data_IF_861741469497
#
_entry.id   IF_861741469497
#
_cell.length_a   1.000
_cell.length_b   1.000
_cell.length_c   1.000
_cell.angle_alpha   90.00
_cell.angle_beta   90.00
_cell.angle_gamma   90.00
#
_symmetry.space_group_name_H-M   'P 1'
#
loop_
_entity.id
_entity.type
_entity.pdbx_description
1 polymer ?
#
# COMPACT_ATOMS: atom_id res chain seq x y z
N UNK A 1 1.61 -11.95 -17.07
CA UNK A 1 0.51 -11.32 -17.75
C UNK A 1 -0.07 -10.32 -17.52
N UNK A 2 -0.01 -9.97 -15.95
CA UNK A 2 -0.84 -9.10 -15.77
C UNK A 2 0.14 -7.92 -15.96
N UNK A 3 1.68 -7.68 -15.41
CA UNK A 3 2.41 -6.75 -15.65
C UNK A 3 2.44 -6.10 -17.07
N UNK A 4 2.91 -7.08 -18.03
CA UNK A 4 2.55 -6.73 -19.32
C UNK A 4 1.16 -6.13 -19.62
N UNK A 5 0.24 -6.71 -19.83
CA UNK A 5 -0.97 -5.74 -20.38
C UNK A 5 -1.15 -4.57 -19.93
N UNK A 6 -0.91 -4.27 -18.15
CA UNK A 6 -1.32 -3.10 -17.84
C UNK A 6 -0.51 -1.92 -17.98
N UNK A 7 1.47 -2.82 -17.88
CA UNK A 7 2.04 -1.59 -19.08
C UNK A 7 2.16 -1.10 -20.60
N UNK A 8 1.31 -2.23 -21.10
CA UNK A 8 0.85 -1.56 -22.37
C UNK A 8 0.04 -0.89 -22.45
N UNK A 9 -0.97 -0.99 -21.59
CA UNK A 9 -1.96 -0.13 -21.13
C UNK A 9 -1.73 1.18 -21.38
N UNK A 10 -0.90 1.40 -20.07
CA UNK A 10 -0.02 2.50 -19.59
C UNK A 10 0.83 3.37 -20.78
N UNK A 11 1.46 2.41 -21.63
CA UNK A 11 1.87 2.60 -22.83
C UNK A 11 1.31 3.80 -23.98
N UNK A 12 -0.04 3.05 -24.37
CA UNK A 12 -1.11 3.17 -25.00
C UNK A 12 -1.55 4.84 -24.46
N UNK A 13 -1.85 4.51 -23.14
CA UNK A 13 -2.78 5.92 -22.26
C UNK A 13 -1.09 7.32 -22.66
N UNK A 14 0.10 6.65 -22.45
CA UNK A 14 1.23 7.88 -22.47
C UNK A 14 1.10 8.22 -23.97
N UNK A 15 0.78 7.36 -25.32
CA UNK A 15 0.79 7.77 -26.25
C UNK A 15 -0.38 8.56 -26.89
N UNK A 16 -1.13 8.40 -26.30
CA UNK A 16 -2.64 9.05 -26.79
C UNK A 16 -3.11 10.33 -26.17
N UNK A 17 -2.72 10.48 -24.75
CA UNK A 17 -3.07 11.24 -24.09
C UNK A 17 -2.06 12.74 -23.03
N UNK A 18 -0.89 12.25 -23.56
CA UNK A 18 0.48 12.27 -22.77
C UNK A 18 1.33 13.60 -23.88
N UNK A 19 1.94 14.65 -23.95
CA UNK A 19 3.40 14.65 -24.35
C UNK A 19 4.32 13.62 -24.12
N UNK A 20 4.76 12.85 -23.46
CA UNK A 20 5.63 12.09 -22.45
C UNK A 20 5.89 11.45 -23.89
N UNK A 21 7.79 10.86 -23.79
CA UNK A 21 8.33 10.22 -25.25
C UNK A 21 8.03 8.77 -24.78
N UNK A 22 7.54 8.27 -25.57
CA UNK A 22 7.34 6.78 -25.14
C UNK A 22 8.66 5.49 -25.34
N UNK A 23 9.23 6.37 -26.31
CA UNK A 23 10.86 5.14 -26.06
C UNK A 23 11.49 5.68 -25.00
N UNK A 24 11.50 6.31 -24.63
CA UNK A 24 12.23 6.17 -22.82
C UNK A 24 11.60 5.00 -22.13
N UNK A 25 10.45 5.06 -22.06
CA UNK A 25 9.71 4.37 -20.91
C UNK A 25 9.64 2.57 -21.41
N UNK A 26 10.02 2.51 -22.98
CA UNK A 26 10.42 1.08 -23.14
C UNK A 26 11.77 1.03 -23.11
N UNK A 27 13.08 1.83 -23.32
CA UNK A 27 14.30 1.53 -23.05
C UNK A 27 14.53 1.03 -21.41
N UNK A 28 13.49 1.51 -20.57
CA UNK A 28 14.20 0.88 -19.33
C UNK A 28 12.83 0.32 -18.39
N UNK A 29 11.77 -0.58 -19.57
CA UNK A 29 11.29 -1.18 -19.10
C UNK A 29 11.03 -2.35 -17.60
N UNK A 30 12.44 -2.39 -18.22
CA UNK A 30 12.59 -3.65 -16.61
C UNK A 30 13.57 -3.07 -15.64
N UNK A 31 13.81 -2.06 -15.54
CA UNK A 31 14.61 -1.21 -14.57
C UNK A 31 13.23 -0.16 -13.60
N UNK A 32 12.19 0.22 -14.53
CA UNK A 32 11.78 1.07 -13.79
C UNK A 32 9.83 0.62 -14.49
N UNK A 33 9.20 0.54 -13.82
CA UNK A 33 7.87 0.50 -14.55
C UNK A 33 7.54 1.72 -15.10
N UNK A 34 6.77 1.20 -16.40
CA UNK A 34 6.45 2.10 -17.37
C UNK A 34 5.33 3.48 -16.83
N UNK A 35 4.69 3.19 -15.43
CA UNK A 35 4.28 4.13 -15.14
C UNK A 35 4.37 3.67 -13.22
N UNK A 36 4.25 4.86 -12.52
CA UNK A 36 4.79 4.69 -11.37
C UNK A 36 3.90 3.68 -10.41
N UNK A 37 2.94 3.96 -10.80
CA UNK A 37 1.84 3.07 -9.64
C UNK A 37 1.60 1.60 -10.38
N UNK A 38 2.45 1.08 -11.53
CA UNK A 38 2.90 -0.04 -11.68
C UNK A 38 3.85 -0.54 -10.85
N UNK A 39 4.35 -0.40 -9.80
CA UNK A 39 5.59 -0.58 -9.15
C UNK A 39 5.13 -2.14 -8.09
N UNK A 40 3.47 -2.19 -7.56
CA UNK A 40 2.93 -3.39 -7.05
C UNK A 40 3.00 -4.40 -7.28
N UNK A 41 3.07 -4.14 -8.88
CA UNK A 41 3.01 -5.46 -9.66
C UNK A 41 4.16 -6.36 -9.59
N UNK A 42 5.79 -5.51 -9.35
CA UNK A 42 7.33 -6.24 -9.44
C UNK A 42 6.89 -6.53 -7.61
N UNK A 43 6.11 -5.86 -6.95
CA UNK A 43 6.66 -6.44 -5.09
C UNK A 43 6.06 -7.64 -5.63
N UNK A 44 4.60 -7.80 -6.15
CA UNK A 44 3.95 -9.01 -5.87
C UNK A 44 5.16 -10.49 -6.53
N UNK A 45 5.22 -10.27 -7.71
CA UNK A 45 6.49 -10.98 -8.22
C UNK A 45 7.06 -11.43 -7.32
N UNK A 46 7.85 -11.12 -6.25
CA UNK A 46 8.78 -11.43 -5.61
C UNK A 46 8.04 -12.26 -4.44
N UNK A 47 7.02 -11.88 -4.05
CA UNK A 47 6.59 -12.49 -2.79
C UNK A 47 5.67 -13.88 -3.45
N UNK A 48 5.11 -13.76 -4.35
CA UNK A 48 4.81 -15.05 -5.01
C UNK A 48 6.42 -16.02 -4.85
N UNK A 49 7.04 -15.59 -5.61
CA UNK A 49 8.30 -16.22 -5.84
C UNK A 49 9.09 -16.82 -4.40
N UNK A 50 8.98 -15.96 -3.40
CA UNK A 50 9.33 -16.42 -2.32
C UNK A 50 8.04 -17.58 -1.11
N UNK A 51 6.65 -17.01 -1.61
CA UNK A 51 6.05 -18.03 -1.11
C UNK A 51 6.07 -19.20 -0.82
N UNK A 52 6.53 -20.03 -1.77
CA UNK A 52 7.10 -21.67 -1.58
C UNK A 52 7.70 -22.26 -1.06
N UNK A 53 8.90 -21.06 -0.65
CA UNK A 53 10.30 -20.99 0.33
C UNK A 53 9.65 -20.93 1.89
N UNK A 54 8.53 -20.30 1.90
CA UNK A 54 8.44 -19.47 3.08
C UNK A 54 7.21 -20.17 4.21
N UNK A 55 7.32 -21.36 4.90
CA UNK A 55 6.15 -21.75 5.89
C UNK A 55 5.74 -20.77 7.14
N UNK A 56 4.65 -19.85 6.97
CA UNK A 56 3.64 -19.28 8.60
C UNK A 56 3.18 -20.16 9.87
N UNK A 57 4.34 -20.39 10.43
CA UNK A 57 3.25 -21.07 11.44
C UNK A 57 2.58 -20.53 12.32
N UNK A 58 0.96 -21.00 12.88
CA UNK A 58 0.43 -20.24 14.01
C UNK A 58 1.28 -19.99 15.30
N UNK A 59 1.33 -18.67 15.84
CA UNK A 59 1.95 -18.22 16.40
C UNK A 59 0.85 -17.11 18.11
N UNK A 60 1.39 -18.05 18.79
CA UNK A 60 0.98 -17.02 19.92
C UNK A 60 0.99 -15.24 20.14
N UNK A 61 -0.26 -14.61 20.31
CA UNK A 61 -0.10 -13.41 20.14
C UNK A 61 0.67 -12.33 20.69
N UNK A 62 1.01 -12.71 21.82
CA UNK A 62 2.10 -11.92 22.52
C UNK A 62 3.64 -12.28 21.78
N UNK A 63 3.98 -12.96 21.35
CA UNK A 63 4.83 -12.96 19.96
C UNK A 63 4.99 -12.62 18.96
N UNK A 64 3.80 -12.67 18.35
CA UNK A 64 3.58 -11.72 17.13
C UNK A 64 3.61 -10.36 17.51
N UNK A 65 3.06 -9.83 18.61
CA UNK A 65 3.43 -8.39 18.92
C UNK A 65 4.86 -7.99 19.34
N UNK A 66 5.12 -8.26 19.92
CA UNK A 66 6.65 -8.73 20.08
C UNK A 66 7.76 -8.69 18.87
N UNK A 67 7.41 -9.48 17.86
CA UNK A 67 7.94 -9.51 16.37
C UNK A 67 7.83 -8.06 16.15
N UNK A 68 6.68 -7.75 16.32
CA UNK A 68 6.21 -6.80 15.38
C UNK A 68 6.49 -5.19 15.24
N UNK A 69 6.51 -5.32 17.14
CA UNK A 69 7.27 -4.37 17.63
C UNK A 69 9.17 -4.08 17.43
N UNK A 70 9.65 -5.32 17.60
CA UNK A 70 11.21 -5.45 17.40
C UNK A 70 11.05 -5.15 15.50
N UNK A 71 10.25 -5.57 14.02
CA UNK A 71 10.63 -5.34 13.17
C UNK A 71 10.31 -4.35 12.72
N UNK A 72 9.15 -3.45 13.20
CA UNK A 72 8.62 -2.45 13.04
C UNK A 72 9.81 -0.92 13.77
N UNK A 73 10.14 -1.44 14.86
CA UNK A 73 10.83 0.06 15.59
C UNK A 73 12.42 -0.01 15.27
N UNK A 74 12.83 -1.59 15.56
CA UNK A 74 14.42 -1.77 16.78
C UNK A 74 15.06 -2.13 15.59
N UNK A 75 14.12 -3.04 14.55
CA UNK A 75 15.44 -3.37 13.14
C UNK A 75 14.25 -2.72 11.77
N UNK A 76 13.81 -1.63 11.86
CA UNK A 76 13.70 -1.17 10.88
C UNK A 76 14.28 0.33 10.75
N UNK A 77 15.09 0.16 9.36
CA UNK A 77 15.87 1.40 8.65
C UNK A 77 15.45 2.76 8.91
N UNK A 78 14.25 2.82 8.76
CA UNK A 78 13.99 4.43 8.96
C UNK A 78 13.42 4.93 10.10
N UNK A 79 13.34 3.98 11.34
CA UNK A 79 13.44 4.82 12.50
C UNK A 79 14.19 5.72 12.41
N UNK A 80 13.62 6.98 12.38
CA UNK A 80 14.43 8.28 12.98
C UNK A 80 15.59 8.39 14.08
N UNK A 81 16.87 8.38 13.74
CA UNK A 81 17.85 8.75 14.67
C UNK A 81 17.73 9.24 15.79
N UNK A 82 17.05 8.63 16.93
CA UNK A 82 16.72 9.73 17.94
C UNK A 82 17.09 9.63 19.08
N UNK A 83 18.19 10.58 19.33
CA UNK A 83 19.02 10.89 20.84
C UNK A 83 18.10 11.28 21.80
N UNK A 84 17.46 10.42 22.73
CA UNK A 84 16.82 10.52 23.97
C UNK A 84 17.99 10.34 24.92
N UNK A 85 18.28 11.46 25.33
CA UNK A 85 19.29 12.05 26.53
C UNK A 85 20.47 11.08 26.51
N UNK A 86 21.45 11.03 25.62
CA UNK A 86 22.87 10.89 26.17
C UNK A 86 22.44 9.25 25.65
N UNK A 87 21.53 8.73 25.13
CA UNK A 87 21.97 7.25 24.85
C UNK A 87 21.65 7.06 23.49
N UNK A 88 22.43 6.34 22.53
CA UNK A 88 22.57 6.42 21.12
C UNK A 88 21.55 4.66 20.96
N UNK A 89 20.47 4.95 20.71
CA UNK A 89 20.09 3.60 20.08
C UNK A 89 20.58 3.87 18.75
N UNK A 90 21.30 2.64 18.31
CA UNK A 90 21.77 2.67 16.92
C UNK A 90 20.86 1.35 16.70
N UNK A 91 19.67 2.31 15.59
CA UNK A 91 18.59 0.33 14.77
C UNK A 91 19.49 -0.40 14.52
N UNK A 92 18.98 -1.78 14.87
CA UNK A 92 19.84 -2.71 14.53
C UNK A 92 19.80 -2.77 12.89
N UNK A 93 21.20 -2.19 12.27
CA UNK A 93 20.67 -2.21 10.68
C UNK A 93 21.67 -3.05 10.48
N UNK A 94 20.25 -4.60 10.47
CA UNK A 94 19.88 -5.74 9.60
C UNK A 94 20.14 -4.99 8.49
N UNK A 95 21.18 -5.68 7.55
CA UNK A 95 21.86 -4.62 5.94
C UNK A 95 20.92 -5.60 5.33
N UNK A 96 19.53 -5.17 5.41
CA UNK A 96 18.57 -5.37 4.54
C UNK A 96 18.17 -4.20 3.56
N UNK A 97 19.05 -4.15 2.41
CA UNK A 97 19.10 -2.71 1.20
C UNK A 97 17.87 -3.21 0.67
N UNK A 98 17.26 -1.86 0.37
CA UNK A 98 16.00 -2.00 -0.21
C UNK A 98 14.05 -2.26 0.28
N UNK A 99 13.58 -1.14 -0.19
CA UNK A 99 11.80 -1.23 0.65
C UNK A 99 10.82 -2.86 0.36
N UNK A 100 11.82 -3.85 -0.64
CA UNK A 100 11.09 -4.63 -0.85
C UNK A 100 10.53 -5.23 -0.02
N UNK A 101 11.72 -5.89 1.11
CA UNK A 101 11.52 -6.84 2.24
C UNK A 101 10.03 -6.30 3.24
N UNK A 102 10.09 -5.20 3.54
CA UNK A 102 8.26 -4.64 3.72
C UNK A 102 7.61 -5.31 3.19
N UNK A 103 7.39 -5.68 1.99
CA UNK A 103 5.89 -5.92 1.42
C UNK A 103 6.01 -7.21 1.55
N UNK A 104 7.66 -8.08 2.03
CA UNK A 104 7.36 -9.77 2.30
C UNK A 104 6.51 -9.65 4.08
N UNK A 105 7.46 -8.82 4.69
CA UNK A 105 6.70 -8.75 6.12
C UNK A 105 5.58 -8.30 6.18
N UNK A 106 4.83 -7.37 5.06
CA UNK A 106 3.58 -7.57 5.22
C UNK A 106 2.36 -8.39 4.85
N UNK A 107 3.19 -9.52 3.93
CA UNK A 107 2.34 -10.57 3.50
C UNK A 107 2.18 -11.71 4.62
N UNK A 108 3.66 -11.85 4.97
CA UNK A 108 3.76 -13.06 6.32
C UNK A 108 3.36 -12.56 7.45
N UNK A 109 2.99 -11.12 7.96
CA UNK A 109 2.28 -10.55 9.25
C UNK A 109 1.18 -10.94 8.93
N UNK A 110 0.29 -10.76 8.08
CA UNK A 110 -1.47 -10.47 7.44
C UNK A 110 -1.69 -12.21 6.88
N UNK A 111 -0.78 -13.04 6.62
CA UNK A 111 -0.84 -14.70 6.71
C UNK A 111 -0.86 -14.82 8.71
N UNK A 112 0.02 -14.44 9.26
CA UNK A 112 0.02 -14.59 10.80
C UNK A 112 -1.18 -14.44 11.52
N UNK A 113 -1.35 -12.94 11.29
CA UNK A 113 -2.64 -12.42 11.86
C UNK A 113 -3.83 -13.34 10.93
N UNK A 114 -4.09 -13.58 10.32
CA UNK A 114 -4.90 -14.44 9.53
C UNK A 114 -5.55 -15.57 10.08
N UNK A 115 -3.96 -16.30 10.64
CA UNK A 115 -4.54 -17.50 11.64
C UNK A 115 -4.87 -17.45 12.46
N UNK A 116 -4.61 -16.35 13.22
CA UNK A 116 -4.91 -16.49 15.18
C UNK A 116 -6.12 -16.04 14.95
N UNK A 117 -6.75 -16.37 16.24
CA UNK A 117 -8.18 -16.09 16.93
C UNK A 117 -7.98 -14.75 17.83
N UNK A 118 -8.21 -13.74 16.75
CA UNK A 118 -8.24 -11.79 17.24
C UNK A 118 -9.99 -11.51 17.48
N UNK A 119 -11.06 -12.52 17.37
CA UNK A 119 -12.10 -11.87 17.96
C UNK A 119 -12.57 -11.76 19.37
N UNK A 120 -11.55 -10.63 19.86
CA UNK A 120 -11.64 -10.35 21.22
C UNK A 120 -12.28 -9.04 21.38
N UNK A 121 -13.32 -8.58 21.64
CA UNK A 121 -13.55 -7.13 21.86
C UNK A 121 -12.25 -6.20 22.51
N UNK A 122 -11.23 -6.45 23.24
CA UNK A 122 -10.20 -5.34 23.93
C UNK A 122 -9.33 -5.94 22.45
N UNK A 123 -9.09 -6.66 21.75
CA UNK A 123 -8.48 -6.71 21.09
C UNK A 123 -8.85 -5.53 19.79
N UNK A 124 -9.75 -5.26 19.36
CA UNK A 124 -10.32 -4.73 18.67
C UNK A 124 -9.88 -3.31 18.85
N UNK A 125 -10.27 -3.05 20.31
CA UNK A 125 -10.44 -1.16 20.78
C UNK A 125 -8.81 -1.04 20.96
N UNK A 126 -8.16 -2.07 21.07
CA UNK A 126 -6.42 -2.03 21.20
C UNK A 126 -5.74 -1.64 20.07
N UNK A 127 -6.32 -2.79 18.83
CA UNK A 127 -6.23 -2.14 17.50
C UNK A 127 -6.84 -0.85 16.78
N UNK A 128 -7.98 -0.35 16.84
CA UNK A 128 -8.59 0.54 16.86
C UNK A 128 -7.64 1.76 17.01
N UNK A 129 -7.48 2.24 18.16
CA UNK A 129 -6.93 2.78 19.18
C UNK A 129 -5.52 3.01 18.48
N UNK A 130 -5.00 1.89 18.72
CA UNK A 130 -3.14 1.83 17.86
C UNK A 130 -3.46 2.61 16.61
N UNK A 131 -4.11 2.31 15.65
CA UNK A 131 -4.71 2.32 14.14
C UNK A 131 -4.30 4.23 14.34
N UNK A 132 -5.63 4.97 15.07
CA UNK A 132 -5.42 6.02 15.76
C UNK A 132 -4.25 7.32 15.72
N UNK A 133 -3.74 6.22 17.08
CA UNK A 133 -2.28 6.78 17.54
C UNK A 133 -1.66 6.99 15.95
N UNK A 134 -1.51 5.68 15.44
CA UNK A 134 -0.06 5.73 14.45
C UNK A 134 -0.72 7.08 13.38
N UNK A 135 -1.55 6.67 12.88
CA UNK A 135 -2.46 8.00 11.98
C UNK A 135 -2.19 9.45 12.43
N UNK A 136 -2.65 9.77 13.36
CA UNK A 136 -1.90 10.96 14.13
C UNK A 136 -0.57 11.42 14.47
N UNK A 137 0.48 10.32 14.68
CA UNK A 137 2.01 10.52 14.92
C UNK A 137 2.57 10.78 13.58
N UNK A 138 1.81 9.73 12.46
CA UNK A 138 2.44 10.82 10.73
C UNK A 138 1.67 11.45 10.24
N UNK A 139 0.52 12.42 10.87
CA UNK A 139 -0.17 13.45 10.29
C UNK A 139 0.80 14.61 10.90
N UNK A 140 1.23 14.62 12.32
CA UNK A 140 1.36 15.55 12.94
C UNK A 140 2.95 15.42 12.84
N UNK A 141 3.78 14.26 12.56
CA UNK A 141 4.99 14.08 12.35
C UNK A 141 5.44 14.50 10.43
N UNK A 142 4.48 14.64 9.75
CA UNK A 142 4.75 15.04 8.44
C UNK A 142 4.49 16.71 8.42
N UNK A 143 3.46 16.76 9.31
CA UNK A 143 3.09 18.50 9.13
C UNK A 143 4.39 19.05 9.67
N UNK A 144 5.28 18.48 11.44
CA UNK A 144 6.25 19.49 11.56
C UNK A 144 7.19 19.28 10.94
N UNK A 145 7.76 18.30 9.71
CA UNK A 145 8.82 17.81 8.83
C UNK A 145 8.79 18.92 7.53
N UNK A 146 7.34 19.03 7.14
CA UNK A 146 6.94 19.95 6.07
C UNK A 146 7.44 21.44 6.25
N UNK A 147 6.96 21.89 7.60
CA UNK A 147 7.32 22.82 8.31
C UNK A 147 8.56 23.36 8.40
N UNK A 148 9.75 22.46 8.71
CA UNK A 148 10.86 22.13 9.07
C UNK A 148 11.67 22.61 7.53
N UNK A 149 11.11 21.49 6.58
CA UNK A 149 11.88 21.65 5.49
C UNK A 149 11.67 22.23 4.14
N UNK A 150 10.29 23.31 4.41
CA UNK A 150 9.84 23.72 3.27
C UNK A 150 9.16 23.41 2.11
N UNK A 151 9.21 22.01 2.19
CA UNK A 151 9.33 21.07 1.50
C UNK A 151 8.22 19.72 1.90
N UNK A 152 7.57 19.20 0.96
CA UNK A 152 7.01 17.72 1.63
C UNK A 152 8.01 17.04 1.80
N UNK A 153 8.42 15.79 2.89
CA UNK A 153 9.17 14.99 2.70
C UNK A 153 8.22 13.62 3.92
N UNK A 154 8.89 12.51 2.90
CA UNK A 154 8.14 11.47 3.33
C UNK A 154 8.26 10.35 4.43
N UNK A 155 9.13 10.97 5.18
CA UNK A 155 10.02 10.03 6.25
C UNK A 155 9.15 9.58 7.23
N UNK A 156 7.81 10.42 7.96
CA UNK A 156 7.02 10.22 8.56
C UNK A 156 5.70 9.02 7.64
N UNK A 157 5.42 9.29 6.28
CA UNK A 157 4.38 9.27 5.80
C UNK A 157 5.06 7.73 4.77
N UNK A 158 6.06 7.06 4.81
CA UNK A 158 6.83 6.66 4.12
C UNK A 158 6.27 4.77 4.46
N UNK A 159 6.11 3.98 3.52
CA UNK A 159 5.05 2.91 3.93
C UNK A 159 5.92 1.96 4.53
N UNK A 160 7.58 1.92 4.79
CA UNK A 160 8.01 1.14 5.37
C UNK A 160 8.45 1.63 6.68
N UNK A 161 8.29 3.28 6.99
CA UNK A 161 8.09 3.31 8.22
C UNK A 161 7.51 2.75 9.61
N UNK A 162 7.88 2.96 10.68
CA UNK A 162 7.50 2.30 11.92
C UNK A 162 5.78 2.42 12.19
N UNK A 163 5.65 3.79 11.67
CA UNK A 163 4.01 4.29 12.65
C UNK A 163 3.05 3.63 11.12
N UNK A 164 3.30 3.54 10.00
CA UNK A 164 2.41 3.22 9.16
C UNK A 164 2.80 1.59 8.98
N UNK A 165 3.83 1.02 9.39
CA UNK A 165 3.93 -0.19 9.41
C UNK A 165 2.62 -0.78 10.57
N UNK A 166 2.80 -0.54 12.02
CA UNK A 166 2.22 -0.79 13.05
C UNK A 166 0.27 -0.40 12.25
N UNK A 167 0.25 0.56 11.89
CA UNK A 167 -0.94 1.12 11.57
C UNK A 167 -1.61 0.14 10.83
N UNK A 168 -1.08 0.10 9.87
CA UNK A 168 -1.28 -1.15 8.68
C UNK A 168 -1.58 -2.48 9.58
N UNK A 169 -0.92 -3.14 10.63
CA UNK A 169 -0.54 -4.24 11.49
C UNK A 169 -2.51 -4.22 12.09
N UNK A 170 -2.89 -2.87 12.84
CA UNK A 170 -3.69 -2.73 13.58
C UNK A 170 -4.98 -2.99 12.58
N UNK A 171 -5.18 -1.94 11.74
CA UNK A 171 -6.18 -1.86 10.66
C UNK A 171 -6.47 -3.01 9.85
N UNK A 172 -5.77 -3.98 9.78
CA UNK A 172 -6.25 -5.73 9.36
C UNK A 172 -6.70 -6.45 10.54
N UNK A 173 -6.20 -6.02 11.78
CA UNK A 173 -6.83 -7.18 13.20
C UNK A 173 -8.05 -6.02 12.92
N UNK A 174 -8.09 -5.19 13.43
CA UNK A 174 -9.66 -4.18 13.21
C UNK A 174 -10.64 -4.47 12.48
N UNK A 175 -10.43 -4.82 11.16
CA UNK A 175 -11.01 -5.05 9.46
C UNK A 175 -11.79 -6.37 9.35
N UNK A 176 -10.22 -7.38 10.37
CA UNK A 176 -10.58 -8.96 10.28
C UNK A 176 -11.61 -9.30 11.68
N UNK A 177 -12.04 -8.12 12.38
CA UNK A 177 -12.62 -8.65 13.50
C UNK A 177 -13.68 -8.31 13.41
N UNK A 178 -14.13 -7.10 12.87
CA UNK A 178 -15.80 -6.36 12.58
C UNK A 178 -16.19 -6.74 11.67
N UNK A 179 -15.23 -6.50 9.93
CA UNK A 179 -16.20 -6.67 8.65
C UNK A 179 -15.85 -8.27 7.90
N UNK A 180 -15.15 -9.09 8.53
CA UNK A 180 -15.11 -10.33 7.95
C UNK A 180 -15.94 -10.88 8.58
N UNK A 181 -17.22 -11.19 9.20
CA UNK A 181 -18.36 -11.74 9.82
C UNK A 181 -19.61 -11.62 8.32
N UNK A 182 -19.46 -10.70 7.74
CA UNK A 182 -20.59 -10.75 6.38
C UNK A 182 -19.95 -9.78 5.45
N UNK A 183 -19.26 -10.14 4.74
CA UNK A 183 -18.58 -9.35 3.50
C UNK A 183 -20.19 -8.83 2.83
N UNK A 184 -20.13 -7.18 2.80
CA UNK A 184 -21.40 -6.80 1.93
C UNK A 184 -21.24 -6.53 0.71
N UNK A 185 -22.13 -6.99 -0.17
CA UNK A 185 -22.35 -6.82 -1.93
C UNK A 185 -21.12 -5.85 -2.18
N UNK A 186 -21.39 -4.93 -1.51
CA UNK A 186 -20.60 -3.28 -2.03
C UNK A 186 -19.32 -3.88 -1.97
N UNK A 187 -18.60 -4.35 -1.15
CA UNK A 187 -17.28 -4.78 -1.17
C UNK A 187 -16.83 -5.97 -1.31
N UNK A 188 -17.81 -7.25 -1.82
CA UNK A 188 -17.64 -8.24 -2.01
C UNK A 188 -17.31 -8.02 -4.01
N UNK A 189 -17.78 -7.09 -4.34
CA UNK A 189 -17.65 -6.36 -5.72
C UNK A 189 -15.90 -5.89 -6.29
N UNK A 190 -16.15 -4.67 -5.16
CA UNK A 190 -14.94 -4.50 -5.28
C UNK A 190 -13.52 -5.15 -5.11
N UNK A 191 -13.87 -6.28 -4.13
CA UNK A 191 -12.88 -6.95 -4.04
C UNK A 191 -12.96 -8.40 -5.67
N UNK A 192 -13.68 -8.19 -6.08
CA UNK A 192 -13.71 -9.46 -7.23
C UNK A 192 -13.06 -8.42 -8.36
N UNK A 193 -13.30 -7.47 -8.73
CA UNK A 193 -12.47 -6.10 -9.76
C UNK A 193 -11.13 -5.64 -8.97
N UNK A 194 -10.36 -5.60 -7.98
CA UNK A 194 -9.32 -5.29 -7.23
C UNK A 194 -7.92 -5.37 -7.98
N UNK A 195 -7.56 -6.23 -8.69
CA UNK A 195 -6.61 -6.41 -9.95
C UNK A 195 -6.57 -5.61 -10.75
N UNK A 196 -7.76 -5.78 -11.95
CA UNK A 196 -7.96 -4.20 -12.54
C UNK A 196 -8.64 -3.22 -12.30
N UNK A 197 -8.93 -2.79 -11.19
CA UNK A 197 -8.92 -1.64 -10.31
C UNK A 197 -7.93 -1.03 -9.78
N UNK A 198 -6.70 -1.88 -9.52
CA UNK A 198 -5.16 -1.52 -9.41
C UNK A 198 -4.70 -1.23 -10.87
N UNK A 199 -5.09 -1.91 -11.78
CA UNK A 199 -4.25 -1.13 -13.23
C UNK A 199 -4.88 0.05 -13.50
N UNK A 200 -6.50 -0.03 -13.60
CA UNK A 200 -6.72 1.34 -14.29
C UNK A 200 -6.94 2.50 -13.17
N UNK A 201 -6.57 2.82 -11.57
CA UNK A 201 -7.49 3.82 -11.58
C UNK A 201 -6.24 5.02 -11.69
N UNK A 202 -4.42 4.54 -12.06
CA UNK A 202 -4.18 5.81 -11.77
C UNK A 202 -3.67 6.11 -12.87
N UNK A 203 -4.35 5.74 -14.24
CA UNK A 203 -4.80 6.53 -15.49
C UNK A 203 -5.93 7.44 -15.32
N UNK A 204 -6.68 6.98 -13.99
CA UNK A 204 -7.58 8.29 -13.78
C UNK A 204 -7.51 9.54 -12.95
N UNK A 205 -6.48 8.95 -12.41
CA UNK A 205 -5.95 9.79 -11.23
C UNK A 205 -4.91 10.98 -11.96
N UNK A 206 -3.86 10.39 -12.88
CA UNK A 206 -3.17 11.04 -13.78
C UNK A 206 -3.91 12.31 -14.95
N UNK A 207 -5.04 11.80 -15.61
CA UNK A 207 -6.12 12.22 -16.19
C UNK A 207 -6.46 13.39 -16.17
N UNK A 208 -7.19 13.27 -14.17
CA UNK A 208 -7.64 14.13 -13.57
C UNK A 208 -6.79 14.84 -13.26
N UNK A 209 -5.51 14.98 -12.63
CA UNK A 209 -4.45 16.13 -12.39
C UNK A 209 -3.55 16.80 -13.58
N UNK A 210 -3.75 15.95 -14.72
CA UNK A 210 -3.07 16.64 -15.90
C UNK A 210 -4.11 18.03 -16.64
N UNK A 211 -5.27 17.51 -16.35
CA UNK A 211 -6.05 18.55 -16.41
C UNK A 211 -6.98 19.22 -15.88
N UNK A 212 -6.40 19.99 -14.29
CA UNK A 212 -6.65 20.49 -13.27
C UNK A 212 -7.80 20.20 -12.57
N UNK A 213 -8.59 18.89 -12.88
CA UNK A 213 -9.72 18.36 -12.54
C UNK A 213 -9.84 18.30 -10.74
N UNK A 214 -8.60 18.45 -10.43
CA UNK A 214 -8.23 18.16 -9.15
C UNK A 214 -8.59 19.86 -8.46
N UNK A 215 -9.10 19.71 -7.16
CA UNK A 215 -9.42 20.91 -6.18
C UNK A 215 -8.68 20.66 -4.95
N UNK A 216 -7.11 20.59 -4.70
CA UNK A 216 -6.41 20.88 -4.03
C UNK A 216 -6.48 22.23 -2.68
N UNK A 217 -7.49 23.17 -2.70
CA UNK A 217 -7.58 23.58 -2.04
C UNK A 217 -8.41 23.77 -1.17
N UNK A 218 -9.36 22.58 -1.49
CA UNK A 218 -10.68 21.84 -0.81
C UNK A 218 -10.49 20.60 -0.97
N UNK A 219 -9.33 20.11 0.36
CA UNK A 219 -8.92 18.49 0.22
C UNK A 219 -10.08 17.73 1.20
N UNK A 220 -11.00 18.31 1.60
CA UNK A 220 -12.22 17.31 2.01
C UNK A 220 -13.28 17.26 1.11
N UNK A 221 -13.42 17.63 -0.10
CA UNK A 221 -13.90 17.55 -1.14
C UNK A 221 -13.23 17.05 -1.98
N UNK A 222 -12.19 17.20 -2.23
CA UNK A 222 -11.07 16.68 -3.73
C UNK A 222 -11.16 14.83 -3.23
N UNK A 223 -11.05 15.02 -2.15
CA UNK A 223 -10.61 13.44 -1.78
C UNK A 223 -11.80 12.32 -2.07
N UNK A 224 -12.49 12.65 -1.38
CA UNK A 224 -14.09 11.72 -2.01
C UNK A 224 -14.39 11.67 -3.46
N UNK A 225 -14.05 12.85 -4.22
CA UNK A 225 -14.33 13.31 -5.17
C UNK A 225 -13.80 12.81 -6.48
N UNK A 226 -12.36 12.66 -6.29
CA UNK A 226 -11.09 11.65 -6.92
C UNK A 226 -11.46 10.29 -6.58
N UNK A 227 -11.40 9.84 -5.09
CA UNK A 227 -11.93 8.35 -4.98
C UNK A 227 -12.97 7.62 -5.60
N UNK A 228 -14.22 8.11 -5.60
CA UNK A 228 -15.60 8.22 -6.02
C UNK A 228 -15.30 7.71 -7.82
N UNK A 229 -14.80 9.11 -8.54
CA UNK A 229 -14.86 8.82 -9.91
C UNK A 229 -13.55 8.15 -10.25
N UNK A 230 -12.13 8.28 -9.46
CA UNK A 230 -11.35 6.98 -10.41
C UNK A 230 -11.88 5.21 -9.55
N UNK A 231 -12.75 5.10 -8.42
CA UNK A 231 -13.10 3.79 -8.34
C UNK A 231 -14.52 3.24 -9.29
N UNK A 232 -15.22 4.19 -9.65
CA UNK A 232 -16.02 4.12 -10.65
C UNK A 232 -15.78 3.70 -12.08
N UNK A 233 -14.94 4.69 -12.02
CA UNK A 233 -14.52 4.42 -13.60
C UNK A 233 -13.92 3.41 -13.94
N UNK A 234 -12.60 3.07 -12.73
CA UNK A 234 -12.41 1.46 -12.66
C UNK A 234 -12.69 0.00 -12.94
N UNK A 235 -13.81 0.49 -11.89
CA UNK A 235 -15.03 -0.82 -11.89
C UNK A 235 -15.94 -1.14 -13.39
N UNK A 236 -16.07 0.22 -13.93
CA UNK A 236 -16.39 0.37 -15.36
C UNK A 236 -15.65 -0.10 -16.43
N UNK A 237 -14.25 -0.11 -16.67
CA UNK A 237 -13.17 -0.46 -17.22
C UNK A 237 -13.13 -1.84 -16.71
N UNK A 238 -12.64 -2.34 -15.57
CA UNK A 238 -12.41 -4.05 -15.09
C UNK A 238 -13.73 -4.75 -15.35
N UNK A 239 -15.16 -4.00 -15.29
CA UNK A 239 -16.08 -4.93 -15.60
C UNK A 239 -16.43 -5.45 -17.32
N UNK A 240 -15.75 -4.05 -18.28
CA UNK A 240 -15.34 -4.17 -19.44
C UNK A 240 -15.20 -5.35 -20.12
N UNK A 241 -13.10 -5.30 -19.50
CA UNK A 241 -12.05 -5.91 -19.34
C UNK A 241 -13.00 -7.36 -19.12
N UNK A 242 -13.24 -7.69 -17.89
CA UNK A 242 -13.72 -9.15 -17.41
C UNK A 242 -14.56 -9.75 -19.08
N UNK A 243 -15.34 -9.17 -19.15
CA UNK A 243 -16.48 -9.80 -20.56
C UNK A 243 -15.34 -10.01 -21.72
N UNK A 244 -14.31 -9.88 -22.01
CA UNK A 244 -13.19 -10.26 -22.94
C UNK A 244 -12.29 -11.11 -22.52
N UNK A 245 -11.60 -11.00 -21.11
CA UNK A 245 -10.58 -11.86 -20.87
C UNK A 245 -11.68 -12.87 -20.64
N UNK A 246 -11.86 -13.89 -21.14
CA UNK A 246 -12.52 -14.96 -21.03
C UNK A 246 -12.13 -16.11 -19.86
N UNK A 247 -10.60 -16.00 -19.81
CA UNK A 247 -9.73 -16.89 -19.56
C UNK A 247 -9.18 -15.86 -17.70
N UNK A 248 -9.37 -15.28 -17.36
CA UNK A 248 -9.22 -14.67 -16.12
C UNK A 248 -7.67 -14.39 -16.43
N UNK A 249 -6.99 -13.73 -17.29
CA UNK A 249 -4.98 -13.78 -17.31
C UNK A 249 -4.97 -12.49 -16.56
N UNK A 250 -6.01 -11.50 -16.73
CA UNK A 250 -5.79 -10.42 -16.27
C UNK A 250 -7.07 -9.48 -15.72
N UNK A 251 -8.05 -9.97 -15.77
CA UNK A 251 -9.17 -9.31 -14.97
C UNK A 251 -9.56 -9.97 -14.16
#
# INVERSE_FOLDING_TARGET
>A
MCLLFYSAVALLYIALLTPINEAQSIKYLLQKPVFYHLWFFFAIIVIYLFSPLIQVKPVRAGYLAAVTLVLAILANPNTVDGSIARFHWLPVNLYISGDTIYYLLYALMGRAIGMMDTQRRGVSWLAGGSFVLCVLLIAFGTKRQFAINGAFADTWYLYCGPAVFLAAVSLLVLFKNTLNQRVNPFFALISRYSLPIYGFHALFIHFMRTRHLDNTDRPLLDIPLVFSLTLLGSLLLAAGLKRIDKYHLVS
#
